data_IF_897581270877
#
_entry.id   IF_897581270877
#
_cell.length_a   1.000
_cell.length_b   1.000
_cell.length_c   1.000
_cell.angle_alpha   90.00
_cell.angle_beta   90.00
_cell.angle_gamma   90.00
#
_symmetry.space_group_name_H-M   'P 1'
#
loop_
_entity.id
_entity.type
_entity.pdbx_description
1 polymer ?
#
# COMPACT_ATOMS: atom_id res chain seq x y z
N UNK A 1 15.88 -5.69 18.10
CA UNK A 1 15.65 -6.73 18.06
C UNK A 1 14.84 -7.61 17.09
N UNK A 2 14.97 -8.42 16.12
CA UNK A 2 13.93 -9.44 16.05
C UNK A 2 12.90 -9.71 16.75
N UNK A 3 11.39 -9.90 15.90
CA UNK A 3 10.25 -9.49 16.70
C UNK A 3 9.69 -11.33 16.13
N UNK A 4 8.90 -11.99 16.96
CA UNK A 4 8.19 -13.20 16.76
C UNK A 4 7.21 -12.83 15.59
N UNK A 5 6.70 -13.22 14.85
CA UNK A 5 5.37 -13.62 14.05
C UNK A 5 4.14 -13.15 14.66
N UNK A 6 3.56 -11.67 14.15
CA UNK A 6 2.13 -11.17 14.46
C UNK A 6 1.34 -11.11 13.72
N UNK A 7 0.24 -11.74 13.66
CA UNK A 7 -1.20 -11.35 12.90
C UNK A 7 -1.71 -10.29 12.76
N UNK A 8 -2.30 -9.52 12.17
CA UNK A 8 -3.24 -8.39 11.99
C UNK A 8 -3.24 -8.26 10.70
N UNK A 9 -4.77 -7.39 10.40
CA UNK A 9 -5.55 -6.49 8.97
C UNK A 9 -4.37 -5.52 8.79
N UNK A 10 -3.98 -5.39 7.75
CA UNK A 10 -3.13 -4.45 7.32
C UNK A 10 -3.37 -3.45 5.70
N UNK A 11 -4.09 -2.03 6.14
CA UNK A 11 -4.91 -1.19 5.72
C UNK A 11 -3.92 -0.92 4.05
N UNK A 12 -4.61 -0.30 3.54
CA UNK A 12 -4.07 -0.20 1.92
C UNK A 12 -2.99 0.98 1.90
N UNK A 13 -1.82 0.79 2.13
CA UNK A 13 -0.69 1.59 2.83
C UNK A 13 0.58 1.03 1.36
N UNK A 14 1.50 2.00 1.92
CA UNK A 14 3.06 1.81 1.29
C UNK A 14 3.86 2.04 2.71
N UNK A 15 4.64 1.00 2.84
CA UNK A 15 5.52 0.90 3.67
C UNK A 15 7.11 1.02 3.01
N UNK A 16 7.89 1.94 4.34
CA UNK A 16 9.38 1.96 3.93
C UNK A 16 10.20 1.68 5.19
N UNK A 17 11.38 0.90 4.77
CA UNK A 17 12.02 1.07 6.11
C UNK A 17 13.45 1.71 5.93
N UNK A 18 13.76 3.15 7.09
CA UNK A 18 15.04 2.78 6.86
C UNK A 18 16.19 2.23 7.55
N UNK A 19 15.79 1.47 8.38
CA UNK A 19 16.20 0.35 8.92
C UNK A 19 16.41 -0.54 9.08
N UNK A 20 17.16 -1.84 9.15
CA UNK A 20 16.93 -3.48 9.46
C UNK A 20 16.17 -3.70 8.20
N UNK A 21 15.15 -4.88 8.53
CA UNK A 21 14.27 -5.62 7.88
C UNK A 21 13.41 -6.31 8.13
N UNK A 22 12.06 -6.39 7.33
CA UNK A 22 10.53 -6.85 7.60
C UNK A 22 10.26 -7.83 6.82
N UNK A 23 9.58 -9.06 6.79
CA UNK A 23 9.10 -10.15 6.65
C UNK A 23 7.66 -10.23 7.04
N UNK A 24 6.53 -9.82 5.42
CA UNK A 24 5.64 -9.84 5.55
C UNK A 24 5.24 -10.94 5.16
N UNK A 25 4.00 -11.93 5.68
CA UNK A 25 3.76 -13.13 4.62
C UNK A 25 1.71 -13.32 4.36
N UNK A 26 1.59 -13.44 3.40
CA UNK A 26 0.07 -13.32 2.81
C UNK A 26 0.05 -14.73 2.47
N UNK A 27 -0.90 -15.31 3.29
CA UNK A 27 -0.93 -16.76 2.96
C UNK A 27 0.07 -17.77 2.95
N UNK A 28 0.45 -18.40 1.92
CA UNK A 28 1.86 -18.84 1.68
C UNK A 28 3.62 -18.13 1.10
N UNK A 29 2.72 -16.91 0.35
CA UNK A 29 3.44 -16.19 0.20
C UNK A 29 4.65 -15.09 1.20
N UNK A 30 5.87 -15.59 1.08
CA UNK A 30 6.61 -14.58 2.03
C UNK A 30 7.48 -13.12 1.01
N UNK A 31 6.98 -11.95 1.35
CA UNK A 31 7.69 -10.66 1.17
C UNK A 31 8.56 -10.22 2.67
N UNK A 32 10.42 -9.84 1.60
CA UNK A 32 11.13 -9.87 2.56
C UNK A 32 11.18 -8.36 1.95
N UNK A 33 11.72 -7.20 2.33
CA UNK A 33 11.97 -5.95 2.35
C UNK A 33 12.77 -5.26 3.25
N UNK A 34 13.68 -4.36 3.20
CA UNK A 34 14.75 -3.45 3.27
C UNK A 34 14.58 -2.24 2.96
N UNK A 35 15.87 -0.82 2.89
CA UNK A 35 15.70 0.45 3.32
C UNK A 35 15.84 0.60 1.45
N UNK A 36 16.41 -0.22 0.33
CA UNK A 36 16.36 -0.25 -0.84
C UNK A 36 14.61 -0.86 -1.41
N UNK A 37 13.87 -1.05 -0.66
CA UNK A 37 12.40 -1.52 -1.08
C UNK A 37 11.32 -0.59 -0.79
N UNK A 38 10.09 -0.70 -1.05
CA UNK A 38 8.90 -0.80 -0.08
C UNK A 38 8.38 -1.73 -0.29
N UNK A 39 7.24 -1.44 0.73
CA UNK A 39 5.97 -2.85 0.39
C UNK A 39 4.80 -1.66 -0.38
N UNK A 40 3.81 -2.66 -1.00
CA UNK A 40 2.77 -1.51 -1.28
C UNK A 40 1.35 -2.38 -0.90
N UNK A 41 0.96 -2.55 -0.37
CA UNK A 41 -1.10 -3.01 -0.01
C UNK A 41 -2.05 -1.79 -0.55
N UNK A 42 -2.83 -2.56 -1.37
CA UNK A 42 -3.69 -1.76 -2.45
C UNK A 42 -5.17 -2.31 -1.70
N UNK A 43 -5.22 -3.27 -1.01
CA UNK A 43 -6.32 -3.51 -0.07
C UNK A 43 -6.10 -3.66 0.91
N UNK A 44 -7.67 -4.31 1.66
CA UNK A 44 -7.14 -4.85 3.11
C UNK A 44 -6.41 -6.02 3.29
N UNK A 45 -5.92 -6.29 4.15
CA UNK A 45 -4.83 -7.68 4.28
C UNK A 45 -4.60 -8.43 5.12
N UNK A 46 -4.93 -9.75 5.32
CA UNK A 46 -4.72 -10.55 6.76
C UNK A 46 -3.35 -10.83 6.23
N UNK A 47 -2.07 -10.80 6.93
CA UNK A 47 -0.94 -10.32 7.17
C UNK A 47 -0.43 -11.45 8.42
N UNK A 48 0.59 -12.00 8.09
CA UNK A 48 1.55 -12.22 9.47
C UNK A 48 3.28 -11.96 9.25
N UNK A 49 3.61 -10.80 9.75
CA UNK A 49 4.19 -9.99 9.74
C UNK A 49 5.76 -9.72 11.21
N UNK A 50 6.84 -10.18 10.68
CA UNK A 50 7.69 -9.80 11.35
C UNK A 50 8.96 -9.23 11.18
N UNK A 51 9.46 -8.31 11.91
CA UNK A 51 11.19 -8.12 12.01
C UNK A 51 12.28 -8.80 12.15
N UNK A 52 12.78 -9.04 11.09
CA UNK A 52 13.97 -10.22 10.77
C UNK A 52 15.52 -9.69 11.17
N UNK A 53 15.84 -8.26 10.69
CA UNK A 53 16.69 -8.14 11.22
C UNK A 53 16.47 -6.90 11.81
N UNK A 54 17.35 -6.45 13.35
CA UNK A 54 16.85 -5.19 13.75
C UNK A 54 18.38 -5.74 15.28
N UNK A 55 19.29 -4.56 15.71
CA UNK A 55 19.95 -4.50 16.82
C UNK A 55 19.51 -3.46 17.54
N UNK A 56 20.55 -3.63 18.89
CA UNK A 56 19.84 -2.38 19.80
C UNK A 56 20.48 -0.77 19.41
N UNK A 57 21.84 -1.21 18.66
CA UNK A 57 22.35 0.09 18.27
C UNK A 57 22.18 0.45 16.35
N UNK A 58 21.67 -0.51 16.17
CA UNK A 58 20.45 -0.23 14.39
C UNK A 58 19.42 -0.90 14.86
N UNK A 59 18.31 -0.14 15.35
CA UNK A 59 16.66 -0.59 15.88
C UNK A 59 15.77 -0.13 14.47
N UNK A 60 14.94 -1.61 13.95
CA UNK A 60 14.09 -1.33 13.36
C UNK A 60 13.54 0.25 13.16
N UNK A 61 13.70 0.82 12.02
CA UNK A 61 12.77 1.97 11.21
C UNK A 61 12.06 1.93 10.10
N UNK A 62 10.57 2.19 10.59
CA UNK A 62 9.85 1.92 9.50
C UNK A 62 8.80 3.22 9.26
N UNK A 63 8.39 3.38 7.70
CA UNK A 63 7.32 4.45 7.74
C UNK A 63 5.90 3.65 7.17
N UNK A 64 4.95 4.09 7.22
CA UNK A 64 3.94 3.96 6.46
C UNK A 64 3.02 5.08 6.10
N UNK A 65 2.46 4.96 5.12
CA UNK A 65 1.79 6.16 4.44
C UNK A 65 0.59 5.58 3.91
N UNK A 66 -0.64 5.15 4.62
CA UNK A 66 -2.17 4.63 4.35
C UNK A 66 -2.32 5.58 2.84
N UNK A 67 -2.56 4.35 1.53
CA UNK A 67 -3.22 5.05 0.11
C UNK A 67 -4.24 5.86 0.39
N UNK A 68 -4.37 6.96 -0.12
CA UNK A 68 -5.94 7.37 -0.71
C UNK A 68 -5.95 7.56 -2.06
N UNK A 69 -7.08 6.29 -2.04
CA UNK A 69 -7.29 5.54 -3.37
C UNK A 69 -8.11 6.81 -4.56
N UNK A 70 -8.78 7.66 -3.67
CA UNK A 70 -9.84 8.43 -4.35
C UNK A 70 -8.43 9.86 -4.83
N UNK A 71 -7.52 10.05 -3.87
CA UNK A 71 -6.86 11.10 -4.81
C UNK A 71 -6.18 10.60 -5.68
N UNK A 72 -5.41 9.34 -5.64
CA UNK A 72 -4.82 8.46 -6.70
C UNK A 72 -5.58 8.25 -7.87
N UNK A 73 -7.19 8.01 -7.86
CA UNK A 73 -8.10 7.83 -8.50
C UNK A 73 -8.02 9.41 -9.76
N UNK A 74 -8.28 10.55 -8.60
CA UNK A 74 -8.45 11.94 -9.11
C UNK A 74 -7.30 12.34 -9.96
N UNK A 75 -5.77 11.73 -9.55
CA UNK A 75 -4.56 12.28 -10.20
C UNK A 75 -3.96 11.63 -11.57
N UNK A 76 -4.97 10.44 -11.32
CA UNK A 76 -4.69 9.97 -12.87
C UNK A 76 -5.29 10.39 -13.98
N UNK A 77 -7.08 10.87 -13.55
CA UNK A 77 -7.68 12.09 -14.49
C UNK A 77 -7.07 13.07 -14.79
N UNK A 78 -6.55 13.37 -13.69
CA UNK A 78 -5.91 15.60 -14.05
C UNK A 78 -4.72 15.09 -14.72
N UNK A 79 -3.83 13.70 -14.65
CA UNK A 79 -2.54 13.63 -15.77
C UNK A 79 -2.59 12.92 -16.61
N UNK A 80 -3.71 12.77 -17.18
CA UNK A 80 -4.12 11.75 -18.60
C UNK A 80 -3.55 10.67 -18.63
N UNK A 81 -3.01 10.04 -17.46
CA UNK A 81 -1.92 8.93 -17.37
C UNK A 81 -2.72 7.72 -18.10
N UNK A 82 -2.37 7.03 -19.27
CA UNK A 82 -3.08 6.23 -20.05
C UNK A 82 -1.99 4.70 -19.19
N UNK A 83 -3.21 3.62 -18.85
CA UNK A 83 -2.35 2.58 -18.38
C UNK A 83 -2.81 1.10 -19.56
N UNK A 84 -2.55 0.35 -19.96
CA UNK A 84 -3.15 -0.52 -20.76
C UNK A 84 -3.09 -1.71 -19.56
N UNK A 85 -4.66 -1.40 -19.86
CA UNK A 85 -5.91 -2.75 -19.51
C UNK A 85 -5.44 -4.04 -19.37
N UNK A 86 -4.55 -4.41 -18.60
CA UNK A 86 -4.62 -5.80 -18.16
C UNK A 86 -5.74 -6.66 -17.17
N UNK A 87 -6.28 -7.79 -18.03
CA UNK A 87 -7.48 -8.76 -17.40
C UNK A 87 -7.04 -9.27 -16.27
N UNK A 88 -5.44 -9.50 -15.83
CA UNK A 88 -4.91 -10.46 -14.87
C UNK A 88 -4.97 -9.65 -13.40
N UNK A 89 -5.81 -9.97 -12.42
CA UNK A 89 -5.55 -9.51 -11.42
C UNK A 89 -4.26 -9.88 -10.82
N UNK A 90 -3.64 -8.98 -10.00
CA UNK A 90 -2.64 -8.50 -9.59
C UNK A 90 -2.70 -8.48 -7.67
N UNK A 91 -1.98 -9.16 -7.48
CA UNK A 91 -2.34 -9.64 -5.79
C UNK A 91 -2.74 -8.05 -5.33
N UNK A 92 -2.97 -8.13 -4.12
CA UNK A 92 -3.11 -6.70 -3.01
C UNK A 92 -2.17 -6.46 -2.42
N UNK A 93 -0.72 -6.79 -2.82
CA UNK A 93 -0.21 -6.61 -1.68
C UNK A 93 1.46 -6.99 -3.13
N UNK A 94 2.57 -6.09 -2.83
CA UNK A 94 3.53 -6.79 -3.68
C UNK A 94 5.15 -5.32 -3.03
N UNK A 95 6.81 -5.85 -3.40
CA UNK A 95 7.69 -5.23 -3.35
C UNK A 95 7.97 -4.48 -4.50
N UNK A 96 8.48 -3.39 -4.38
CA UNK A 96 9.24 -2.56 -5.30
C UNK A 96 10.48 -1.80 -5.17
N UNK A 97 10.98 -1.57 -6.05
CA UNK A 97 12.21 -0.76 -5.58
C UNK A 97 11.97 0.85 -5.58
N UNK A 98 12.95 1.42 -3.86
CA UNK A 98 12.60 2.64 -3.87
C UNK A 98 13.80 3.25 -4.27
N UNK A 99 13.02 4.25 -6.02
CA UNK A 99 13.44 5.39 -6.40
C UNK A 99 14.20 5.99 -5.15
N UNK A 100 15.36 7.16 -5.89
CA UNK A 100 15.36 7.90 -4.94
C UNK A 100 15.10 9.41 -4.91
N UNK A 101 14.06 9.33 -5.95
CA UNK A 101 12.94 10.71 -5.93
C UNK A 101 11.53 10.12 -5.05
N UNK A 102 11.11 9.24 -4.92
CA UNK A 102 10.44 8.74 -3.94
C UNK A 102 10.46 8.71 -2.68
N UNK A 103 12.32 8.50 -2.06
CA UNK A 103 12.89 8.42 -1.09
C UNK A 103 12.63 9.83 -0.21
N UNK A 104 13.22 10.74 -1.39
CA UNK A 104 13.03 12.30 -1.12
C UNK A 104 12.08 12.48 -1.11
N UNK A 105 10.87 12.57 -1.17
CA UNK A 105 9.53 13.23 -1.22
C UNK A 105 9.00 12.30 0.22
N UNK A 106 9.50 11.57 0.74
CA UNK A 106 9.13 10.87 2.01
C UNK A 106 9.70 11.11 3.20
N UNK A 107 11.11 11.79 3.05
CA UNK A 107 12.31 12.55 3.54
C UNK A 107 11.40 13.61 3.88
N UNK A 108 11.25 14.50 3.06
CA UNK A 108 10.72 16.07 3.43
C UNK A 108 9.46 15.98 3.94
N UNK A 109 8.06 14.78 3.25
CA UNK A 109 7.04 14.78 4.34
C UNK A 109 7.41 14.02 5.43
N UNK A 110 8.52 13.62 6.48
CA UNK A 110 8.70 13.35 7.22
C UNK A 110 9.10 14.75 8.49
N UNK A 111 10.12 15.76 7.44
CA UNK A 111 10.80 16.68 7.69
C UNK A 111 9.91 17.83 8.59
N UNK A 112 8.71 17.74 7.77
CA UNK A 112 7.68 18.41 8.15
C UNK A 112 7.26 18.14 9.47
N UNK A 113 7.31 17.18 10.31
CA UNK A 113 7.29 16.80 11.83
C UNK A 113 7.82 17.69 12.67
N UNK A 114 8.90 18.24 12.07
CA UNK A 114 9.70 19.47 12.50
C UNK A 114 9.38 20.89 12.46
N UNK A 115 8.38 20.71 11.36
CA UNK A 115 8.09 22.19 10.96
C UNK A 115 6.21 22.22 11.36
N UNK A 116 5.41 22.02 12.14
CA UNK A 116 4.21 21.71 12.59
C UNK A 116 3.41 22.39 11.78
N UNK A 117 3.18 24.27 11.48
CA UNK A 117 2.93 25.15 10.96
C UNK A 117 2.65 24.56 9.53
N UNK A 118 3.68 23.99 9.12
CA UNK A 118 3.76 24.08 7.19
C UNK A 118 2.88 22.53 6.81
N UNK A 119 2.76 21.81 8.30
CA UNK A 119 2.04 20.22 7.81
C UNK A 119 0.82 21.03 6.81
N UNK A 120 -0.03 21.13 7.21
CA UNK A 120 -1.35 21.46 6.71
C UNK A 120 -1.44 21.78 5.26
N UNK A 121 -0.41 22.88 4.85
CA UNK A 121 -0.38 23.17 3.85
C UNK A 121 0.23 22.50 2.53
N UNK A 122 1.76 22.20 3.53
CA UNK A 122 2.46 21.25 2.71
C UNK A 122 2.43 19.79 2.56
N UNK A 123 1.97 18.88 3.71
CA UNK A 123 1.70 17.58 3.66
C UNK A 123 0.97 17.10 2.39
N UNK A 124 -0.44 17.61 1.87
CA UNK A 124 -1.36 16.81 1.20
C UNK A 124 -0.31 17.50 -0.36
N UNK A 125 0.06 18.37 -0.50
CA UNK A 125 1.03 18.12 -2.00
C UNK A 125 2.41 17.29 -1.99
N UNK A 126 3.02 17.70 -0.72
CA UNK A 126 3.94 15.89 -0.84
C UNK A 126 3.34 14.74 -1.17
N UNK A 127 2.38 14.82 -0.44
CA UNK A 127 1.33 13.29 -0.46
C UNK A 127 0.75 13.00 -1.91
N UNK A 128 0.40 13.95 -2.65
CA UNK A 128 -0.01 13.94 -3.89
C UNK A 128 1.50 13.62 -5.01
N UNK A 129 2.39 13.83 -4.41
CA UNK A 129 3.47 14.08 -5.21
C UNK A 129 3.92 12.36 -5.37
N UNK A 130 4.22 12.25 -4.10
CA UNK A 130 4.13 10.28 -3.58
C UNK A 130 2.87 9.53 -4.50
N UNK A 131 1.82 10.02 -4.26
CA UNK A 131 1.13 9.17 -5.68
C UNK A 131 1.35 8.99 -6.78
N UNK A 132 2.12 10.06 -7.02
CA UNK A 132 2.52 11.04 -8.88
C UNK A 132 3.62 9.87 -8.80
N UNK A 133 4.78 10.05 -8.07
CA UNK A 133 6.21 8.32 -7.99
C UNK A 133 5.48 7.26 -8.27
N UNK A 134 4.30 7.08 -7.17
CA UNK A 134 4.32 5.52 -7.39
C UNK A 134 3.04 4.93 -8.59
N UNK A 135 2.67 5.62 -8.98
CA UNK A 135 1.77 5.58 -10.26
C UNK A 135 2.78 5.56 -11.55
N UNK A 136 4.10 6.14 -11.50
CA UNK A 136 4.76 6.43 -12.28
C UNK A 136 6.52 5.07 -12.17
N UNK A 137 6.01 4.38 -11.06
CA UNK A 137 7.06 3.17 -11.44
C UNK A 137 6.25 1.84 -11.48
N UNK A 138 7.21 0.83 -11.07
CA UNK A 138 6.41 -0.46 -11.49
C UNK A 138 5.00 -1.16 -11.23
N UNK A 139 4.59 0.14 -10.01
CA UNK A 139 3.38 -0.84 -9.26
C UNK A 139 2.30 0.37 -9.95
N UNK A 140 2.16 1.09 -10.78
CA UNK A 140 1.29 2.09 -11.55
C UNK A 140 0.10 0.93 -11.70
N UNK A 141 0.48 0.21 -12.62
CA UNK A 141 -0.62 -0.51 -13.44
C UNK A 141 -1.49 -1.44 -11.71
N UNK A 142 -0.82 -1.59 -10.94
CA UNK A 142 -1.59 -2.03 -9.33
C UNK A 142 -2.48 -1.10 -9.31
N UNK A 143 -1.78 0.10 -8.56
CA UNK A 143 -2.82 0.89 -8.33
C UNK A 143 -3.92 1.22 -9.31
N UNK A 144 -3.24 1.58 -10.52
CA UNK A 144 -4.63 2.01 -11.18
C UNK A 144 -6.02 0.80 -11.87
N UNK A 145 -5.37 -0.69 -11.81
CA UNK A 145 -6.74 -1.81 -11.17
C UNK A 145 -7.27 -1.55 -10.35
N UNK A 146 -7.05 -1.15 -8.99
CA UNK A 146 -7.86 -0.57 -7.82
C UNK A 146 -8.57 -0.04 -7.73
N UNK A 147 -8.29 0.97 -8.21
CA UNK A 147 -9.35 2.31 -8.75
C UNK A 147 -10.29 2.54 -10.27
N UNK A 148 -9.60 1.53 -10.69
CA UNK A 148 -10.51 1.75 -12.03
C UNK A 148 -11.65 0.65 -11.59
N UNK A 149 -13.00 1.13 -11.66
CA UNK A 149 -14.42 0.46 -11.57
C UNK A 149 -14.59 -0.62 -12.69
N UNK A 150 -14.78 -1.80 -12.35
CA UNK A 150 -15.36 -2.79 -13.05
C UNK A 150 -14.08 -4.05 -13.47
N UNK A 151 -12.80 -3.77 -12.98
CA UNK A 151 -11.82 -4.26 -13.12
C UNK A 151 -11.78 -5.36 -11.97
N UNK A 152 -11.11 -6.32 -12.29
CA UNK A 152 -11.16 -7.49 -11.35
C UNK A 152 -10.36 -7.44 -10.25
N UNK A 153 -9.18 -6.79 -10.05
CA UNK A 153 -8.66 -5.92 -8.63
C UNK A 153 -9.55 -5.29 -7.60
N UNK A 154 -10.76 -4.50 -8.53
CA UNK A 154 -11.69 -3.76 -7.75
C UNK A 154 -12.43 -4.35 -7.23
N UNK A 155 -13.35 -5.27 -8.36
CA UNK A 155 -14.35 -5.99 -7.69
C UNK A 155 -13.75 -7.17 -6.55
N UNK A 156 -12.31 -7.51 -6.49
CA UNK A 156 -11.63 -8.27 -5.20
C UNK A 156 -11.49 -6.90 -4.25
N UNK A 157 -11.68 -6.07 -4.62
CA UNK A 157 -11.54 -5.28 -3.61
C UNK A 157 -12.63 -4.55 -2.79
N UNK A 158 -13.69 -4.77 -3.34
CA UNK A 158 -15.23 -4.57 -2.94
C UNK A 158 -15.67 -5.71 -2.09
N UNK A 159 -15.27 -7.00 -2.69
CA UNK A 159 -15.74 -8.23 -2.12
C UNK A 159 -14.48 -7.88 -0.75
N UNK A 160 -13.51 -8.08 -0.89
CA UNK A 160 -12.65 -7.76 0.78
C UNK A 160 -13.61 -6.66 1.65
N UNK A 161 -13.82 -5.32 1.04
CA UNK A 161 -14.47 -4.42 2.14
C UNK A 161 -16.13 -5.04 2.45
N UNK A 162 -17.01 -5.88 1.55
CA UNK A 162 -18.27 -6.52 2.11
C UNK A 162 -17.69 -7.15 3.29
N UNK A 163 -16.13 -8.48 2.97
CA UNK A 163 -16.42 -9.23 3.91
C UNK A 163 -16.00 -8.76 5.42
N UNK A 164 -15.28 -7.65 5.31
CA UNK A 164 -14.94 -6.68 6.26
C UNK A 164 -16.07 -6.89 7.37
N UNK A 165 -17.26 -5.88 6.79
CA UNK A 165 -18.07 -5.21 6.96
C UNK A 165 -18.79 -6.06 7.66
N UNK A 166 -19.20 -7.46 7.20
CA UNK A 166 -20.14 -8.26 7.55
C UNK A 166 -19.48 -9.65 8.15
N UNK A 167 -18.96 -9.70 8.37
CA UNK A 167 -17.93 -10.99 9.22
C UNK A 167 -18.43 -11.80 10.22
N UNK A 168 -19.57 -11.06 10.76
CA UNK A 168 -20.31 -11.61 11.51
C UNK A 168 -22.04 -12.44 11.33
N UNK A 169 -21.78 -12.29 9.25
CA UNK A 169 -23.25 -12.75 8.94
C UNK A 169 -22.88 -14.05 8.30
N UNK A 170 -23.83 -15.12 8.48
CA UNK A 170 -23.56 -15.89 7.02
C UNK A 170 -22.99 -15.66 5.74
N UNK A 171 -21.73 -16.08 5.11
CA UNK A 171 -21.64 -15.89 3.65
C UNK A 171 -21.99 -16.82 2.95
N UNK A 172 -22.94 -15.77 1.98
CA UNK A 172 -23.47 -16.45 0.50
C UNK A 172 -22.38 -16.00 -0.64
N UNK A 173 -22.15 -17.11 -1.00
CA UNK A 173 -21.16 -16.77 -2.62
C UNK A 173 -22.21 -16.19 -3.47
N UNK A 174 -23.54 -16.34 -3.35
CA UNK A 174 -24.43 -15.82 -4.51
C UNK A 174 -24.91 -14.25 -3.73
N UNK A 175 -24.88 -13.66 -2.72
CA UNK A 175 -25.10 -12.78 -2.32
C UNK A 175 -23.55 -11.97 -2.50
N UNK A 176 -22.59 -12.45 -2.46
CA UNK A 176 -21.29 -12.03 -2.48
C UNK A 176 -20.85 -11.56 -4.04
N UNK A 177 -21.11 -12.40 -5.08
CA UNK A 177 -20.88 -12.18 -6.29
C UNK A 177 -22.22 -11.15 -6.61
N UNK A 178 -23.25 -11.34 -6.48
CA UNK A 178 -23.93 -10.13 -6.89
C UNK A 178 -24.31 -8.59 -6.29
N UNK A 179 -23.66 -8.68 -5.01
CA UNK A 179 -22.89 -7.07 -4.90
C UNK A 179 -21.36 -6.42 -5.38
N UNK A 180 -20.31 -7.59 -6.00
CA UNK A 180 -19.38 -7.36 -6.12
C UNK A 180 -19.29 -6.63 -7.62
N UNK A 181 -20.62 -7.41 -8.80
CA UNK A 181 -20.63 -7.16 -9.99
C UNK A 181 -20.32 -8.10 -11.12
#
# INVERSE_FOLDING_TARGET
TPTPPTSYTHNPSICLIAQGRKRVLLGEESFIYDANHFLISSVDLPIIANIIEAREEQPYLGLIMELDLTEISQLIVDSELAFTQSKEAQKGIAVGELSESLLDAFVRLAELLDEGQNIKILAPIIKREIFYRLLMSEQGTRLHQIVTAGSHSHQIAKAIDWLKNNFVKPLSVGDLASFTG
#
